data_IF_665551949092
#
_entry.id   IF_665551949092
#
_cell.length_a   1.000
_cell.length_b   1.000
_cell.length_c   1.000
_cell.angle_alpha   90.00
_cell.angle_beta   90.00
_cell.angle_gamma   90.00
#
_symmetry.space_group_name_H-M   'P 1'
#
loop_
_entity.id
_entity.type
_entity.pdbx_description
1 polymer ?
#
# COMPACT_ATOMS: atom_id res chain seq x y z
N UNK A 1 10.73 -8.34 6.06
CA UNK A 1 8.56 -9.10 5.94
C UNK A 1 8.10 -8.45 4.54
N UNK A 2 8.23 -9.61 3.92
CA UNK A 2 7.72 -9.72 2.51
C UNK A 2 6.32 -9.11 2.50
N UNK A 3 6.22 -7.83 1.48
CA UNK A 3 4.49 -7.61 1.40
C UNK A 3 3.45 -8.35 0.81
N UNK A 4 2.44 -9.29 1.84
CA UNK A 4 1.35 -9.84 1.20
C UNK A 4 0.38 -9.09 0.14
N UNK A 5 0.48 -9.58 -0.89
CA UNK A 5 -0.87 -9.15 -2.06
C UNK A 5 -2.14 -10.02 -1.40
N UNK A 6 -3.39 -8.96 -1.41
CA UNK A 6 -4.05 -9.74 -1.14
C UNK A 6 -5.65 -9.62 -1.79
N UNK A 7 -6.21 -10.38 -2.42
CA UNK A 7 -7.23 -10.08 -3.03
C UNK A 7 -8.50 -9.04 -2.73
N UNK A 8 -9.34 -8.63 -2.69
CA UNK A 8 -10.24 -7.85 -2.22
C UNK A 8 -10.95 -8.16 -1.20
N UNK A 9 -11.63 -9.49 -1.96
CA UNK A 9 -12.10 -10.20 -0.20
C UNK A 9 -11.81 -10.26 1.12
N UNK A 10 -10.35 -10.58 1.16
CA UNK A 10 -9.22 -10.92 2.66
C UNK A 10 -8.80 -9.19 3.11
N UNK A 11 -8.52 -8.49 1.71
CA UNK A 11 -8.37 -6.81 2.31
C UNK A 11 -9.64 -6.57 2.80
N UNK A 12 -10.96 -6.90 2.53
CA UNK A 12 -11.94 -6.48 3.24
C UNK A 12 -12.11 -6.91 4.53
N UNK A 13 -11.54 -7.97 4.54
CA UNK A 13 -11.82 -8.81 6.07
C UNK A 13 -10.87 -8.28 6.83
N UNK A 14 -9.58 -7.91 6.66
CA UNK A 14 -8.46 -7.13 6.76
C UNK A 14 -8.59 -6.26 7.87
N UNK A 15 -9.02 -5.34 6.95
CA UNK A 15 -9.39 -3.64 7.35
C UNK A 15 -11.03 -3.64 8.14
N UNK A 16 -12.10 -4.52 7.62
CA UNK A 16 -13.05 -4.64 8.71
C UNK A 16 -13.96 -3.65 7.78
N UNK A 17 -13.27 -3.06 6.34
CA UNK A 17 -14.19 -2.34 5.59
C UNK A 17 -14.94 -3.61 4.53
N UNK A 18 -16.41 -2.82 4.02
CA UNK A 18 -16.75 -3.73 2.96
C UNK A 18 -16.09 -3.80 1.66
N UNK A 19 -16.24 -4.61 0.71
CA UNK A 19 -15.49 -4.25 -0.73
C UNK A 19 -15.99 -3.09 -1.17
N UNK A 20 -17.21 -2.60 -1.34
CA UNK A 20 -17.83 -1.52 -2.04
C UNK A 20 -16.90 -0.19 -1.59
N UNK A 21 -16.73 -0.10 -0.06
CA UNK A 21 -15.65 0.78 0.93
C UNK A 21 -14.34 1.16 -0.41
N UNK A 22 -13.83 -0.49 0.09
CA UNK A 22 -12.32 -0.62 -0.60
C UNK A 22 -13.12 0.26 -2.11
N UNK A 23 -13.31 -0.11 -2.99
CA UNK A 23 -13.75 0.71 -4.24
C UNK A 23 -13.94 2.33 -4.31
N UNK A 24 -14.92 2.68 -3.42
CA UNK A 24 -15.20 3.69 -3.16
C UNK A 24 -13.78 4.66 -2.84
N UNK A 25 -13.01 4.16 -2.20
CA UNK A 25 -11.79 4.91 -1.56
C UNK A 25 -10.60 4.74 -2.43
N UNK A 26 -10.62 3.74 -3.81
CA UNK A 26 -9.90 3.81 -4.49
C UNK A 26 -10.88 4.71 -5.67
N UNK A 27 -11.88 5.19 -5.61
CA UNK A 27 -12.31 5.76 -7.35
C UNK A 27 -12.13 7.48 -6.37
N UNK A 28 -12.10 7.91 -5.55
CA UNK A 28 -11.79 8.90 -4.66
C UNK A 28 -10.64 9.28 -4.49
N UNK A 29 -9.18 8.41 -4.79
CA UNK A 29 -8.02 8.60 -5.39
C UNK A 29 -7.45 8.66 -3.82
N UNK A 30 -7.97 8.01 -2.69
CA UNK A 30 -7.58 8.40 -1.59
C UNK A 30 -6.52 6.62 -1.16
N UNK A 31 -6.85 5.95 -1.86
CA UNK A 31 -6.21 4.56 -2.38
C UNK A 31 -5.42 4.89 -3.82
N UNK A 32 -3.88 4.89 -3.69
CA UNK A 32 -2.97 4.67 -4.65
C UNK A 32 -2.62 3.75 -5.54
N UNK A 33 -2.82 3.95 -6.80
CA UNK A 33 -1.91 2.70 -7.46
C UNK A 33 -0.19 2.84 -7.29
N UNK A 34 -0.13 1.21 -6.65
CA UNK A 34 1.60 0.91 -6.80
C UNK A 34 1.63 1.20 -5.07
N UNK A 35 0.77 1.76 -4.66
CA UNK A 35 1.28 1.75 -2.96
C UNK A 35 0.24 0.86 -2.22
N UNK A 36 -1.27 1.47 -2.55
CA UNK A 36 -2.32 0.66 -1.75
C UNK A 36 -2.71 -0.27 -2.28
N UNK A 37 -2.59 -0.35 -3.78
CA UNK A 37 -2.62 -1.90 -4.53
C UNK A 37 -2.20 -2.02 -5.74
N UNK A 38 -1.87 -2.90 -6.36
CA UNK A 38 -1.24 -3.26 -7.70
C UNK A 38 -2.17 -3.36 -8.86
N UNK A 39 -2.02 -3.59 -9.71
CA UNK A 39 -3.06 -4.06 -10.73
C UNK A 39 -1.95 -4.81 -11.81
N UNK A 40 -2.86 -5.72 -11.64
CA UNK A 40 -1.76 -6.97 -12.23
C UNK A 40 -2.43 -7.20 -13.69
N UNK A 41 -3.75 -6.69 -13.91
CA UNK A 41 -4.00 -6.64 -15.33
C UNK A 41 -5.16 -5.87 -15.17
N UNK A 42 -6.34 -5.96 -16.57
CA UNK A 42 -7.67 -5.31 -16.72
C UNK A 42 -8.81 -5.25 -15.74
N UNK A 43 -8.71 -6.81 -15.27
CA UNK A 43 -9.95 -6.99 -14.25
C UNK A 43 -9.37 -7.45 -12.85
N UNK A 44 -8.31 -7.98 -12.65
CA UNK A 44 -6.91 -8.10 -11.41
C UNK A 44 -6.39 -7.19 -10.42
N UNK A 45 -6.51 -7.01 -9.41
CA UNK A 45 -5.86 -6.21 -8.84
C UNK A 45 -5.67 -6.68 -7.11
N UNK A 46 -4.36 -6.48 -6.39
CA UNK A 46 -4.24 -7.30 -5.18
C UNK A 46 -4.05 -5.84 -4.54
N UNK A 47 -4.43 -5.83 -3.42
CA UNK A 47 -4.35 -4.53 -1.86
C UNK A 47 -2.89 -5.18 -1.44
N UNK A 48 -2.13 -4.43 -0.80
CA UNK A 48 -0.71 -4.05 -0.11
C UNK A 48 -1.25 -4.25 1.75
N UNK A 49 -1.42 -5.44 2.14
CA UNK A 49 -1.80 -6.09 3.24
C UNK A 49 -1.07 -4.84 4.81
N UNK A 50 0.23 -4.82 4.29
CA UNK A 50 0.82 -3.62 5.32
C UNK A 50 0.32 -2.56 5.28
N UNK A 51 0.74 -1.85 4.10
CA UNK A 51 -0.24 -0.55 3.91
C UNK A 51 -1.24 -0.34 4.29
N UNK A 52 -2.41 -1.44 3.45
CA UNK A 52 -3.63 -1.35 4.54
C UNK A 52 -3.83 -1.31 5.57
N UNK A 53 -3.05 -2.01 6.77
CA UNK A 53 -2.97 -2.10 7.76
C UNK A 53 -2.66 -0.66 8.68
N UNK A 54 -1.49 -0.27 7.71
CA UNK A 54 -1.34 0.97 8.46
C UNK A 54 -1.71 2.21 7.81
N UNK A 55 -2.81 2.65 6.97
CA UNK A 55 -3.98 3.24 6.54
C UNK A 55 -5.10 2.83 7.79
N UNK A 56 -5.14 1.74 7.99
CA UNK A 56 -6.37 1.71 9.25
C UNK A 56 -6.07 1.74 10.66
N UNK A 57 -4.62 1.86 10.69
CA UNK A 57 -4.15 2.30 12.18
C UNK A 57 -4.18 4.02 12.28
N UNK A 58 -3.38 4.42 11.66
CA UNK A 58 -3.58 6.14 11.18
C UNK A 58 -4.61 6.91 10.34
N UNK A 59 -5.83 5.86 10.14
CA UNK A 59 -6.48 6.94 8.94
C UNK A 59 -7.18 8.17 9.93
N UNK A 60 -6.95 8.69 11.14
CA UNK A 60 -7.32 9.75 11.80
C UNK A 60 -6.27 10.66 11.93
N UNK A 61 -5.43 10.29 11.28
CA UNK A 61 -3.81 10.88 11.29
C UNK A 61 -2.79 10.81 10.19
N UNK A 62 -3.53 11.72 9.95
CA UNK A 62 -2.45 12.07 8.44
C UNK A 62 -0.73 12.30 8.65
N UNK A 63 -0.65 13.13 9.72
CA UNK A 63 1.20 13.45 10.05
C UNK A 63 1.63 11.79 10.32
N UNK A 64 1.29 10.97 11.32
CA UNK A 64 1.51 9.73 11.67
C UNK A 64 1.16 8.57 10.49
N UNK A 65 0.18 8.88 10.14
CA UNK A 65 0.07 7.66 8.44
C UNK A 65 1.49 8.25 7.55
N UNK A 66 1.61 9.72 7.06
CA UNK A 66 3.16 9.65 6.01
C UNK A 66 4.00 9.03 6.82
N UNK A 67 4.78 9.57 7.85
CA UNK A 67 5.48 8.65 8.49
C UNK A 67 5.79 7.36 8.52
N UNK A 68 4.33 6.41 8.72
CA UNK A 68 4.40 4.62 8.58
C UNK A 68 4.62 4.76 7.50
N UNK A 69 4.22 5.55 6.08
CA UNK A 69 4.45 5.08 4.85
C UNK A 69 6.12 5.46 4.64
N UNK A 70 6.49 6.51 4.56
CA UNK A 70 7.65 6.71 4.67
C UNK A 70 8.62 5.78 4.92
N UNK A 71 8.55 5.39 6.47
CA UNK A 71 9.14 3.56 7.08
C UNK A 71 9.05 2.74 6.32
N UNK A 72 7.71 2.48 5.73
CA UNK A 72 7.50 1.30 5.35
C UNK A 72 8.41 1.37 3.70
N UNK A 73 8.58 2.27 2.65
CA UNK A 73 8.81 2.24 1.74
C UNK A 73 10.50 2.22 1.83
N UNK A 74 11.11 2.84 2.95
CA UNK A 74 12.45 2.81 3.30
C UNK A 74 12.78 1.40 3.15
N UNK A 75 12.12 0.19 4.46
CA UNK A 75 12.34 -0.84 4.27
C UNK A 75 12.20 -1.99 3.06
N UNK A 76 11.48 -1.49 2.26
CA UNK A 76 11.34 -2.07 1.07
C UNK A 76 12.62 -2.11 -0.14
N UNK A 77 12.96 -3.27 -0.17
CA UNK A 77 14.37 -3.86 -0.55
C UNK A 77 15.04 -3.47 -1.88
N UNK A 78 13.90 -3.23 -2.61
CA UNK A 78 13.76 -2.57 -4.15
C UNK A 78 14.06 -0.61 -4.10
N UNK A 79 13.70 -0.54 -3.00
CA UNK A 79 14.42 1.17 -2.62
C UNK A 79 15.92 1.12 -1.93
N UNK A 80 16.53 -0.15 -1.69
CA UNK A 80 17.80 -0.09 -1.36
C UNK A 80 19.26 0.06 -2.59
N UNK A 81 18.52 -0.63 -3.54
CA UNK A 81 19.66 -0.84 -4.62
C UNK A 81 19.74 0.59 -5.72
N UNK A 82 18.81 1.75 -5.40
CA UNK A 82 19.13 3.04 -6.03
C UNK A 82 20.07 3.51 -5.47
N UNK A 83 20.43 3.63 -4.11
CA UNK A 83 21.35 4.35 -3.12
C UNK A 83 22.37 3.39 -3.37
N UNK A 84 22.81 2.56 -3.66
CA UNK A 84 24.03 1.77 -4.03
C UNK A 84 24.56 2.02 -5.75
N UNK A 85 24.38 2.58 -5.68
CA UNK A 85 24.57 3.07 -7.29
C UNK A 85 24.91 4.40 -7.92
N UNK A 86 25.35 5.46 -6.77
CA UNK A 86 25.96 6.81 -7.34
C UNK A 86 27.40 6.46 -6.80
N UNK A 87 28.16 5.94 -7.68
CA UNK A 87 29.41 5.66 -8.38
C UNK A 87 29.93 5.40 -9.60
N UNK A 88 29.86 6.46 -10.41
CA UNK A 88 30.55 6.89 -12.40
C UNK A 88 30.70 8.06 -11.86
N UNK A 89 31.49 8.92 -12.18
CA UNK A 89 32.73 8.27 -12.45
C UNK A 89 33.47 9.42 -11.60
#
# INVERSE_FOLDING_TARGET
MTPKFLDKHKASELISLSEHTLKQKRSVGEFIEGLHYVRLGRTSLRYNSEVLLIWMQYRNDAPAYQRAIEAYLNLQPDNQDKIAGRKKR
#
